data_IF_312579206772
#
_entry.id   IF_312579206772
#
_cell.length_a   1.000
_cell.length_b   1.000
_cell.length_c   1.000
_cell.angle_alpha   90.00
_cell.angle_beta   90.00
_cell.angle_gamma   90.00
#
_symmetry.space_group_name_H-M   'P 1'
#
loop_
_entity.id
_entity.type
_entity.pdbx_description
1 polymer ?
#
# COMPACT_ATOMS: atom_id res chain seq x y z
N UNK A 1 -14.75 12.20 10.07
CA UNK A 1 -15.64 11.63 10.81
C UNK A 1 -17.29 12.01 10.82
N UNK A 2 -17.55 13.48 10.65
CA UNK A 2 -18.54 14.08 11.02
C UNK A 2 -19.57 13.41 10.15
N UNK A 3 -19.31 13.19 8.53
CA UNK A 3 -20.06 12.51 7.64
C UNK A 3 -20.30 11.35 7.85
N UNK A 4 -19.70 10.48 8.77
CA UNK A 4 -20.13 9.01 8.91
C UNK A 4 -21.38 8.95 9.77
N UNK A 5 -21.10 9.75 11.10
CA UNK A 5 -21.88 9.59 12.20
C UNK A 5 -23.16 10.82 12.25
N UNK A 6 -22.57 11.64 12.00
CA UNK A 6 -23.80 13.03 11.89
C UNK A 6 -24.74 13.04 10.24
N UNK A 7 -23.89 12.50 9.03
CA UNK A 7 -25.30 12.01 7.88
C UNK A 7 -25.28 11.29 7.72
N UNK A 8 -24.72 9.91 8.01
CA UNK A 8 -24.71 8.58 7.44
C UNK A 8 -25.43 8.06 8.78
N UNK A 9 -25.28 8.35 9.66
CA UNK A 9 -25.57 7.58 11.51
C UNK A 9 -25.22 6.23 11.73
N UNK A 10 -24.08 6.34 11.36
CA UNK A 10 -23.18 5.16 11.45
C UNK A 10 -22.67 5.47 12.95
N UNK A 11 -22.55 4.64 14.29
CA UNK A 11 -21.83 4.88 15.39
C UNK A 11 -20.67 5.07 15.27
N UNK A 12 -19.89 5.80 16.19
CA UNK A 12 -18.79 6.10 16.14
C UNK A 12 -17.60 5.02 16.40
N UNK A 13 -17.90 3.71 16.29
CA UNK A 13 -17.08 2.54 16.74
C UNK A 13 -16.33 1.91 15.41
N UNK A 14 -18.02 2.01 14.77
CA UNK A 14 -18.17 1.39 12.66
C UNK A 14 -17.69 2.29 12.04
N UNK A 15 -17.71 3.91 12.44
CA UNK A 15 -17.55 5.01 11.85
C UNK A 15 -16.16 5.00 11.50
N UNK A 16 -15.19 4.99 12.75
CA UNK A 16 -14.10 5.03 13.14
C UNK A 16 -13.19 3.74 11.85
N UNK A 17 -13.67 2.44 12.03
CA UNK A 17 -13.34 1.54 11.39
C UNK A 17 -13.62 1.91 10.05
N UNK A 18 -14.23 2.39 9.46
CA UNK A 18 -14.67 2.98 8.31
C UNK A 18 -13.79 3.55 7.68
N UNK A 19 -13.24 4.64 8.54
CA UNK A 19 -12.50 5.87 8.19
C UNK A 19 -10.80 5.32 7.92
N UNK A 20 -10.81 4.28 9.01
CA UNK A 20 -9.27 3.71 8.73
C UNK A 20 -9.02 3.04 7.92
N UNK A 21 -10.17 2.04 7.09
CA UNK A 21 -10.07 1.62 5.75
C UNK A 21 -9.68 2.62 4.68
N UNK A 22 -10.60 3.52 4.66
CA UNK A 22 -10.76 4.31 3.46
C UNK A 22 -10.45 5.85 3.57
N UNK A 23 -10.49 6.30 4.92
CA UNK A 23 -9.72 7.77 4.79
C UNK A 23 -10.52 8.27 4.48
N UNK A 24 -10.38 9.70 4.49
CA UNK A 24 -11.17 11.13 4.17
C UNK A 24 -12.11 11.23 2.47
N UNK A 25 -11.47 10.44 1.63
CA UNK A 25 -12.34 10.21 0.22
C UNK A 25 -13.75 10.58 0.63
N UNK A 26 -14.49 11.44 0.32
CA UNK A 26 -15.69 11.69 0.57
C UNK A 26 -16.50 10.38 -0.37
N UNK A 27 -16.02 9.93 -1.72
CA UNK A 27 -16.91 9.11 -2.72
C UNK A 27 -16.49 7.50 -1.65
N UNK A 28 -15.70 7.16 -1.29
CA UNK A 28 -15.10 6.15 -1.05
C UNK A 28 -15.73 6.38 0.46
N UNK A 29 -15.58 6.86 1.65
CA UNK A 29 -16.54 6.98 2.65
C UNK A 29 -18.19 6.44 2.28
N UNK A 30 -18.88 7.27 0.96
CA UNK A 30 -20.05 7.04 1.25
C UNK A 30 -20.25 5.68 0.24
N UNK A 31 -19.62 5.12 -0.60
CA UNK A 31 -19.78 3.51 -0.94
C UNK A 31 -19.47 2.63 -0.07
N UNK A 32 -18.40 3.35 0.97
CA UNK A 32 -18.62 2.02 2.16
C UNK A 32 -19.47 2.47 3.07
N UNK A 33 -20.30 3.38 3.39
CA UNK A 33 -21.35 3.47 4.08
C UNK A 33 -22.51 3.08 3.74
N UNK A 34 -22.48 3.24 2.26
CA UNK A 34 -23.95 2.98 0.91
C UNK A 34 -23.99 0.82 1.94
N UNK A 35 -22.66 0.27 1.52
CA UNK A 35 -22.85 -1.20 1.37
C UNK A 35 -23.01 -1.70 2.90
N UNK A 36 -22.11 -0.67 3.92
CA UNK A 36 -22.57 -1.23 5.43
C UNK A 36 -23.73 -0.32 6.19
N UNK A 37 -24.66 0.23 5.63
CA UNK A 37 -25.95 0.32 5.80
C UNK A 37 -27.00 -0.14 5.31
N UNK A 38 -26.56 -1.18 4.16
CA UNK A 38 -27.11 -2.00 3.34
C UNK A 38 -26.98 -3.47 4.19
N UNK A 39 -26.50 -4.10 5.20
CA UNK A 39 -26.34 -4.85 6.28
C UNK A 39 -25.14 -5.29 5.65
N UNK A 40 -24.30 -5.23 4.93
CA UNK A 40 -23.27 -5.89 4.12
C UNK A 40 -22.51 -5.91 5.91
N UNK A 41 -21.40 -7.42 6.37
CA UNK A 41 -20.96 -7.40 7.44
C UNK A 41 -19.69 -6.83 6.71
N UNK A 42 -18.68 -6.03 7.70
CA UNK A 42 -17.82 -5.12 7.84
C UNK A 42 -16.59 -5.57 6.97
N UNK A 43 -16.33 -7.23 7.32
CA UNK A 43 -15.54 -7.55 6.95
C UNK A 43 -15.57 -8.27 5.79
N UNK A 44 -16.32 -8.09 4.93
CA UNK A 44 -16.44 -8.90 3.82
C UNK A 44 -16.66 -7.28 2.65
N UNK A 45 -16.92 -6.05 3.25
CA UNK A 45 -16.56 -5.18 2.75
C UNK A 45 -14.83 -4.59 2.94
N UNK A 46 -14.70 -4.66 3.71
CA UNK A 46 -13.47 -4.44 3.83
C UNK A 46 -12.48 -5.55 3.23
N UNK A 47 -12.66 -7.26 2.94
CA UNK A 47 -12.31 -8.06 2.09
C UNK A 47 -12.17 -7.96 0.65
N UNK A 48 -13.22 -7.17 0.32
CA UNK A 48 -13.52 -6.69 -1.18
C UNK A 48 -12.40 -4.94 -1.46
N UNK A 49 -12.15 -4.36 -0.59
CA UNK A 49 -11.21 -3.32 -0.79
C UNK A 49 -9.97 -3.81 -0.81
N UNK A 50 -9.73 -4.34 0.24
CA UNK A 50 -8.33 -5.37 0.12
C UNK A 50 -7.88 -5.83 -1.42
N UNK A 51 -9.44 -6.82 -1.75
CA UNK A 51 -8.64 -7.54 -2.89
C UNK A 51 -8.66 -7.04 -4.33
N UNK A 52 -9.07 -5.18 -4.05
CA UNK A 52 -8.93 -4.72 -5.30
C UNK A 52 -7.53 -4.09 -5.29
N UNK A 53 -7.23 -3.30 -3.96
CA UNK A 53 -5.56 -3.40 -3.79
C UNK A 53 -4.87 -3.92 -3.90
N UNK A 54 -5.35 -5.59 -3.75
CA UNK A 54 -4.16 -6.69 -3.88
C UNK A 54 -4.01 -6.99 -5.87
N UNK A 55 -5.13 -6.44 -6.45
CA UNK A 55 -5.05 -6.30 -8.22
C UNK A 55 -4.16 -5.02 -8.35
N UNK A 56 -4.06 -3.89 -7.82
CA UNK A 56 -3.39 -3.02 -8.40
C UNK A 56 -1.96 -3.30 -7.93
N UNK A 57 -1.35 -4.17 -6.90
CA UNK A 57 -0.56 -4.01 -6.46
C UNK A 57 0.27 -5.32 -7.47
N UNK A 58 -0.11 -6.52 -7.70
CA UNK A 58 -0.07 -7.46 -8.61
C UNK A 58 -0.26 -6.88 -9.84
N UNK A 59 -0.49 -5.99 -11.06
CA UNK A 59 -0.52 -5.49 -11.73
C UNK A 59 0.80 -4.39 -12.17
N UNK A 60 0.97 -3.93 -10.48
CA UNK A 60 2.42 -2.89 -10.53
C UNK A 60 3.45 -3.98 -10.51
N UNK A 61 3.49 -5.83 -10.59
CA UNK A 61 4.39 -6.43 -10.59
C UNK A 61 4.87 -6.14 -8.99
N UNK A 62 4.08 -5.69 -7.84
CA UNK A 62 4.97 -5.29 -6.28
C UNK A 62 4.53 -6.75 -5.54
N UNK A 63 3.76 -7.65 -5.40
CA UNK A 63 3.92 -8.34 -5.05
C UNK A 63 5.13 -9.67 -4.89
N UNK A 64 5.44 -10.44 -3.92
CA UNK A 64 6.26 -11.49 -3.58
C UNK A 64 6.73 -12.46 -5.02
N UNK A 65 7.85 -12.36 -4.96
CA UNK A 65 8.61 -12.90 -6.32
C UNK A 65 8.58 -12.56 -7.58
N UNK A 66 7.65 -11.21 -7.45
CA UNK A 66 7.25 -9.93 -8.75
C UNK A 66 8.51 -9.33 -8.72
N UNK A 67 8.49 -8.67 -9.93
CA UNK A 67 10.27 -8.31 -10.25
C UNK A 67 10.51 -6.73 -10.17
N UNK A 68 9.15 -6.21 -9.00
CA UNK A 68 9.46 -4.54 -8.31
C UNK A 68 9.64 -5.02 -6.95
N UNK A 69 9.50 -6.08 -6.52
CA UNK A 69 8.90 -6.53 -5.36
C UNK A 69 10.30 -5.84 -4.01
N UNK A 70 11.78 -6.06 -4.35
CA UNK A 70 12.34 -5.66 -3.91
C UNK A 70 12.65 -4.27 -3.51
N UNK A 71 12.63 -3.46 -4.62
CA UNK A 71 12.00 -1.68 -4.48
C UNK A 71 11.08 -1.11 -4.38
N UNK A 72 9.94 -1.57 -4.21
CA UNK A 72 8.83 -1.86 -3.10
C UNK A 72 9.03 -1.46 -2.03
N UNK A 73 9.74 -2.54 -1.35
CA UNK A 73 9.71 -2.27 0.27
C UNK A 73 10.06 -1.32 0.73
N UNK A 74 11.41 -0.56 -0.46
CA UNK A 74 12.45 0.64 0.03
C UNK A 74 11.27 1.53 -0.01
N UNK A 75 10.95 1.78 -1.46
CA UNK A 75 9.83 2.75 -0.84
C UNK A 75 8.53 2.81 -0.15
N UNK A 76 7.95 1.90 0.16
CA UNK A 76 6.56 1.36 1.24
C UNK A 76 7.41 1.81 2.63
N UNK A 77 8.54 1.46 3.10
CA UNK A 77 9.36 2.00 4.19
C UNK A 77 9.54 3.18 4.19
N UNK A 78 10.16 3.65 3.32
CA UNK A 78 10.28 5.32 3.31
C UNK A 78 8.94 6.23 3.21
N UNK A 79 7.86 6.18 2.55
CA UNK A 79 6.43 6.52 2.58
C UNK A 79 5.86 6.47 4.08
N UNK A 80 5.89 4.83 4.62
CA UNK A 80 5.38 4.72 6.20
C UNK A 80 5.99 5.99 7.01
N UNK A 81 7.54 5.92 6.98
CA UNK A 81 8.20 7.03 7.97
C UNK A 81 7.92 8.72 7.92
N UNK A 82 8.15 8.56 5.91
CA UNK A 82 7.81 10.47 5.64
C UNK A 82 6.68 10.79 5.26
N UNK A 83 5.65 9.46 4.84
CA UNK A 83 4.67 10.11 4.54
C UNK A 83 4.49 9.95 3.23
N UNK A 84 5.85 10.88 2.40
CA UNK A 84 5.63 10.99 0.88
C UNK A 84 7.23 11.15 0.81
N UNK A 85 7.74 10.98 -0.61
CA UNK A 85 9.05 10.79 -0.80
C UNK A 85 9.35 11.49 -2.33
N UNK A 86 10.55 12.36 -2.76
CA UNK A 86 10.86 12.86 -3.66
C UNK A 86 10.81 12.10 -4.85
N UNK A 87 10.62 12.39 -6.07
CA UNK A 87 10.54 11.38 -7.20
C UNK A 87 11.93 11.33 -7.88
N UNK A 88 12.83 11.84 -7.87
CA UNK A 88 14.35 11.07 -8.30
C UNK A 88 14.31 10.26 -7.20
N UNK A 89 14.27 10.01 -5.87
CA UNK A 89 14.44 9.00 -5.04
C UNK A 89 13.26 7.53 -5.94
N UNK A 90 11.87 7.99 -5.52
CA UNK A 90 11.06 7.06 -6.23
C UNK A 90 12.07 6.59 -8.04
N UNK A 91 12.58 7.21 -8.54
CA UNK A 91 12.67 6.87 -9.92
C UNK A 91 14.10 5.58 -9.57
N UNK A 92 14.80 6.22 -8.55
CA UNK A 92 16.09 5.47 -8.41
C UNK A 92 15.70 3.57 -8.05
N UNK A 93 14.79 3.93 -7.24
CA UNK A 93 14.60 2.13 -6.95
C UNK A 93 13.70 1.73 -8.20
N UNK A 94 12.71 2.19 -8.72
CA UNK A 94 12.06 1.37 -9.87
C UNK A 94 12.45 1.87 -11.34
N UNK A 95 14.00 2.43 -11.62
CA UNK A 95 14.40 2.74 -12.88
C UNK A 95 13.60 2.94 -13.85
N UNK A 96 14.08 3.95 -14.62
CA UNK A 96 13.20 5.06 -15.23
C UNK A 96 11.91 4.49 -15.89
N UNK A 97 12.32 3.09 -16.93
CA UNK A 97 11.68 2.65 -17.88
C UNK A 97 10.04 1.81 -17.30
N UNK A 98 10.12 1.38 -15.76
CA UNK A 98 9.25 1.20 -15.36
C UNK A 98 8.47 2.04 -14.41
N UNK A 99 8.80 3.49 -14.44
CA UNK A 99 8.06 4.25 -13.39
C UNK A 99 6.36 4.17 -13.68
N UNK A 100 6.33 4.59 -15.28
CA UNK A 100 4.72 4.73 -15.61
C UNK A 100 4.38 3.32 -15.35
N UNK A 101 4.49 2.31 -15.57
CA UNK A 101 3.68 1.29 -15.58
C UNK A 101 3.49 1.23 -13.59
N UNK A 102 4.42 1.36 -13.04
CA UNK A 102 4.02 1.19 -11.47
C UNK A 102 3.10 2.48 -11.23
N UNK A 103 3.25 3.74 -11.46
CA UNK A 103 2.37 4.58 -11.11
C UNK A 103 0.68 4.70 -12.16
N UNK A 104 0.63 3.75 -13.12
CA UNK A 104 -0.42 3.95 -13.85
C UNK A 104 -1.79 2.50 -13.11
N UNK A 105 -1.26 1.59 -12.24
CA UNK A 105 -1.18 0.71 -11.45
C UNK A 105 -2.14 0.95 -10.51
N UNK A 106 -1.83 2.43 -10.31
CA UNK A 106 -2.33 3.20 -8.77
C UNK A 106 -2.25 2.61 -7.29
N UNK A 107 -1.06 2.32 -7.22
CA UNK A 107 -0.73 2.11 -5.72
C UNK A 107 0.43 3.09 -4.99
N UNK A 108 0.84 4.00 -6.32
CA UNK A 108 1.04 5.34 -5.71
C UNK A 108 0.80 6.52 -6.42
N UNK A 109 0.91 7.92 -5.68
CA UNK A 109 0.31 8.90 -5.83
C UNK A 109 1.27 9.64 -6.65
N UNK A 110 1.38 10.36 -7.89
CA UNK A 110 2.59 11.39 -8.29
C UNK A 110 2.13 12.91 -8.01
N UNK A 111 2.57 13.85 -7.34
CA UNK A 111 1.82 14.83 -6.91
C UNK A 111 2.74 15.69 -7.63
N UNK A 112 2.80 16.98 -8.80
CA UNK A 112 3.66 17.31 -9.40
C UNK A 112 4.11 18.71 -9.15
N UNK A 113 3.22 19.46 -8.73
CA UNK A 113 3.43 20.84 -7.64
C UNK A 113 4.31 20.67 -6.70
N UNK A 114 4.68 19.38 -6.23
CA UNK A 114 5.19 19.37 -5.00
C UNK A 114 6.94 18.35 -5.46
N UNK A 115 6.74 17.98 -6.47
CA UNK A 115 7.49 17.07 -7.45
C UNK A 115 8.01 15.37 -6.28
N UNK A 116 6.89 14.89 -5.52
CA UNK A 116 6.68 14.03 -4.85
C UNK A 116 5.53 12.75 -5.01
N UNK A 117 6.25 11.43 -4.71
CA UNK A 117 5.31 10.37 -4.49
C UNK A 117 4.70 10.01 -3.12
N UNK A 118 3.68 9.69 -3.27
CA UNK A 118 2.39 9.01 -1.50
C UNK A 118 2.13 7.96 -2.15
N UNK A 119 1.41 7.22 -0.98
CA UNK A 119 0.43 6.12 -1.37
C UNK A 119 -1.05 6.58 -2.27
N UNK A 120 -1.58 6.08 -3.17
CA UNK A 120 -2.79 6.62 -3.56
C UNK A 120 -3.71 6.92 -3.07
N UNK A 121 -4.22 5.63 -1.88
CA UNK A 121 -4.88 5.91 -0.95
C UNK A 121 -5.04 5.04 0.07
N UNK A 122 -5.79 5.70 1.14
CA UNK A 122 -5.87 5.01 2.74
C UNK A 122 -5.93 3.67 2.60
N UNK A 123 -6.40 2.93 1.98
CA UNK A 123 -6.70 1.64 1.60
C UNK A 123 -5.78 0.76 1.32
N UNK A 124 -4.83 1.47 0.46
CA UNK A 124 -3.05 0.80 0.03
C UNK A 124 -2.32 0.88 1.72
N UNK A 125 -2.47 1.91 1.82
CA UNK A 125 -1.52 2.00 3.59
C UNK A 125 -2.11 1.35 4.31
N UNK A 126 -3.43 1.57 4.60
CA UNK A 126 -4.18 0.21 5.10
C UNK A 126 -4.01 -1.32 5.01
N UNK A 127 -3.73 -1.85 3.69
CA UNK A 127 -3.97 -3.21 3.18
C UNK A 127 -1.74 -3.97 3.55
N UNK A 128 -0.99 -2.71 3.26
CA UNK A 128 0.50 -2.96 3.69
C UNK A 128 0.43 -3.21 5.19
N UNK A 129 -0.59 -2.46 6.06
CA UNK A 129 -0.24 -1.96 7.37
C UNK A 129 -0.54 -3.82 8.20
N UNK A 130 -1.80 -4.20 7.18
CA UNK A 130 -2.59 -5.39 7.91
C UNK A 130 -1.41 -6.24 7.25
N UNK A 131 -1.12 -6.86 5.94
CA UNK A 131 -0.19 -7.55 5.63
C UNK A 131 1.31 -7.76 6.19
N UNK A 132 1.84 -6.72 6.72
CA UNK A 132 3.49 -5.84 7.31
C UNK A 132 4.33 -7.37 7.44
N UNK A 133 3.99 -8.16 7.41
CA UNK A 133 4.85 -9.49 7.20
C UNK A 133 5.37 -9.93 5.78
N UNK A 134 4.35 -9.61 4.85
CA UNK A 134 4.66 -9.35 3.47
C UNK A 134 6.41 -8.46 2.99
N UNK A 135 5.64 -6.95 3.22
CA UNK A 135 6.85 -6.57 3.11
C UNK A 135 8.09 -5.95 4.31
N UNK A 136 8.00 -6.69 5.23
CA UNK A 136 8.85 -6.42 6.22
C UNK A 136 9.74 -7.68 6.71
N UNK A 137 8.93 -8.87 6.22
CA UNK A 137 10.47 -9.97 6.54
C UNK A 137 11.08 -10.09 5.72
N UNK A 138 12.75 -10.50 5.77
CA UNK A 138 13.69 -10.51 4.86
C UNK A 138 13.70 -11.85 4.27
N UNK A 139 13.54 -12.40 2.95
CA UNK A 139 13.05 -13.37 2.35
C UNK A 139 14.85 -14.15 2.78
N UNK A 140 14.22 -15.56 3.30
CA UNK A 140 15.20 -16.45 4.38
C UNK A 140 16.10 -16.53 3.20
N UNK A 141 15.98 -16.86 2.03
CA UNK A 141 16.82 -17.40 0.66
C UNK A 141 18.15 -16.36 0.24
N UNK A 142 17.81 -15.16 0.53
CA UNK A 142 18.33 -14.06 0.41
C UNK A 142 19.33 -13.82 1.93
N UNK A 143 18.91 -14.47 3.07
CA UNK A 143 20.03 -14.63 3.93
C UNK A 143 20.86 -15.74 3.77
N UNK A 144 20.58 -16.88 3.26
CA UNK A 144 21.38 -17.73 2.84
C UNK A 144 22.18 -17.59 1.72
N UNK A 145 22.25 -17.16 0.16
CA UNK A 145 22.97 -16.69 -0.41
C UNK A 145 23.68 -15.57 -0.24
N UNK A 146 23.39 -14.77 0.54
CA UNK A 146 24.59 -13.59 1.15
C UNK A 146 25.54 -14.57 2.58
N UNK A 147 25.04 -15.40 3.01
CA UNK A 147 25.78 -16.11 4.12
C UNK A 147 26.57 -17.07 2.94
N UNK A 148 26.18 -17.56 2.03
CA UNK A 148 26.65 -18.72 1.06
C UNK A 148 28.40 -17.86 0.57
N UNK A 149 28.43 -16.28 -0.28
CA UNK A 149 28.44 -15.89 -0.84
C UNK A 149 29.79 -15.35 -0.24
N UNK A 150 29.90 -15.01 1.34
CA UNK A 150 30.35 -13.88 2.44
C UNK A 150 31.35 -15.80 2.91
N UNK A 151 30.71 -16.49 3.07
CA UNK A 151 31.89 -17.99 3.33
C UNK A 151 33.00 -17.74 2.31
N UNK A 152 32.06 -17.72 0.84
CA UNK A 152 33.66 -18.32 0.02
C UNK A 152 34.67 -16.96 0.11
N UNK A 153 33.96 -15.96 0.03
CA UNK A 153 34.94 -14.90 -0.33
C UNK A 153 36.15 -14.83 1.11
N UNK A 154 35.61 -15.46 2.34
CA UNK A 154 36.78 -15.73 3.47
C UNK A 154 37.31 -16.53 3.60
N UNK A 155 37.48 -17.67 2.51
CA UNK A 155 38.14 -19.00 2.07
C UNK A 155 38.94 -18.92 1.06
N UNK A 156 38.96 -17.84 0.49
CA UNK A 156 40.43 -17.68 -0.77
C UNK A 156 41.14 -16.18 -0.20
#
# INVERSE_FOLDING_TARGET
>A
MKYLTEKRKINEVDAKNIYELVGGRIIDLKTVADDFLAKQPFEVIEQQILTEVKKKFDSAKLLQYQTHHEAEKDVIRALLNSKEIDTDLFRKYFKDESVSEVLEANVFAYHPSRDTVTFQSQSVRYFIQKNSSIFTKENPLNKTAIYIFRKNIKSA
#
